data_IF_758880042824
#
_entry.id   IF_758880042824
#
_cell.length_a   1.000
_cell.length_b   1.000
_cell.length_c   1.000
_cell.angle_alpha   90.00
_cell.angle_beta   90.00
_cell.angle_gamma   90.00
#
_symmetry.space_group_name_H-M   'P 1'
#
loop_
_entity.id
_entity.type
_entity.pdbx_description
1 polymer ?
#
# COMPACT_ATOMS: atom_id res chain seq x y z
N UNK A 1 128.45 -91.43 68.21
CA UNK A 1 128.44 -92.59 68.93
C UNK A 1 128.46 -93.86 67.93
N UNK A 2 129.03 -94.91 68.35
CA UNK A 2 129.29 -95.86 67.54
C UNK A 2 128.07 -96.98 66.80
N UNK A 3 128.06 -97.29 65.91
CA UNK A 3 127.02 -98.46 64.97
C UNK A 3 127.24 -100.03 66.18
N UNK A 4 126.21 -99.65 66.92
CA UNK A 4 127.05 -101.04 67.82
C UNK A 4 125.99 -101.82 66.86
N UNK A 5 126.88 -102.72 66.05
CA UNK A 5 125.86 -103.92 65.37
C UNK A 5 125.45 -104.63 66.56
N UNK A 6 124.10 -104.47 66.36
CA UNK A 6 123.20 -105.13 67.74
C UNK A 6 123.34 -106.45 66.83
N UNK A 7 123.83 -107.52 67.65
CA UNK A 7 123.19 -108.92 67.30
C UNK A 7 122.17 -109.08 67.72
N UNK A 8 120.99 -108.78 67.13
CA UNK A 8 119.54 -109.67 67.53
C UNK A 8 119.71 -111.01 66.94
N UNK A 9 119.06 -112.37 68.07
CA UNK A 9 119.10 -113.04 67.74
C UNK A 9 117.68 -113.64 68.88
N UNK A 10 117.06 -114.24 67.73
CA UNK A 10 115.59 -114.55 68.54
C UNK A 10 115.47 -116.16 68.04
N UNK A 11 114.94 -116.93 69.08
CA UNK A 11 115.11 -118.31 68.87
C UNK A 11 113.65 -118.64 69.42
N UNK A 12 113.03 -118.73 68.75
CA UNK A 12 111.30 -119.80 68.85
C UNK A 12 111.30 -121.18 68.53
N UNK A 13 110.10 -122.11 69.19
CA UNK A 13 109.92 -122.91 68.43
C UNK A 13 108.88 -122.97 67.61
N UNK A 14 108.40 -123.46 66.49
CA UNK A 14 107.49 -123.49 65.49
C UNK A 14 106.55 -124.31 65.84
N UNK A 15 105.19 -124.12 65.04
CA UNK A 15 104.07 -125.28 65.67
C UNK A 15 104.44 -127.16 65.85
N UNK A 16 105.70 -127.41 65.47
CA UNK A 16 105.85 -128.64 64.91
C UNK A 16 107.05 -129.03 65.94
N UNK A 17 107.43 -128.00 66.76
CA UNK A 17 108.50 -127.88 68.13
C UNK A 17 109.78 -128.27 68.04
N UNK A 18 110.22 -127.37 66.61
CA UNK A 18 111.31 -127.36 65.66
C UNK A 18 111.95 -125.90 66.09
N UNK A 19 112.83 -126.07 66.71
CA UNK A 19 113.97 -124.29 67.14
C UNK A 19 114.44 -124.03 65.99
N UNK A 20 113.92 -122.75 65.43
CA UNK A 20 114.31 -121.95 64.84
C UNK A 20 114.74 -120.49 65.28
N UNK A 21 115.93 -120.27 64.62
CA UNK A 21 116.69 -118.67 65.07
C UNK A 21 116.69 -117.94 64.25
N UNK A 22 116.10 -116.61 64.05
CA UNK A 22 116.29 -115.45 63.66
C UNK A 22 117.41 -114.43 63.96
N UNK A 23 118.04 -114.29 63.23
CA UNK A 23 119.02 -113.31 63.44
C UNK A 23 119.69 -111.78 62.95
N UNK A 24 118.38 -111.38 61.93
CA UNK A 24 118.35 -109.80 61.30
C UNK A 24 117.46 -109.20 61.73
N UNK A 25 117.77 -107.92 62.18
CA UNK A 25 116.91 -107.05 62.59
C UNK A 25 115.54 -106.86 62.31
N UNK A 26 115.76 -106.37 60.80
CA UNK A 26 114.47 -106.48 60.06
C UNK A 26 113.35 -107.34 60.42
N UNK A 27 114.01 -108.65 60.33
CA UNK A 27 113.11 -110.04 60.22
C UNK A 27 113.14 -110.36 61.63
N UNK A 28 113.37 -110.03 61.94
CA UNK A 28 113.07 -110.41 63.73
C UNK A 28 111.80 -108.79 63.84
N UNK A 29 112.11 -108.21 63.69
CA UNK A 29 111.05 -106.89 64.36
C UNK A 29 109.67 -107.18 63.21
N UNK A 30 109.46 -107.46 62.26
CA UNK A 30 108.69 -108.39 61.45
C UNK A 30 108.08 -109.32 61.90
N UNK A 31 108.80 -110.29 62.12
CA UNK A 31 107.65 -111.37 62.95
C UNK A 31 107.57 -110.95 64.39
N UNK A 32 108.20 -110.18 65.15
CA UNK A 32 107.66 -109.65 66.37
C UNK A 32 106.42 -108.70 66.39
N UNK A 33 106.33 -108.00 65.44
CA UNK A 33 105.56 -107.05 65.00
C UNK A 33 103.95 -108.16 64.59
N UNK A 34 104.32 -109.06 63.93
CA UNK A 34 103.45 -110.10 63.41
C UNK A 34 102.95 -110.84 64.27
N UNK A 35 103.70 -111.18 65.33
CA UNK A 35 103.50 -112.07 66.87
C UNK A 35 102.67 -111.54 67.62
N UNK A 36 103.09 -110.42 68.06
CA UNK A 36 102.54 -109.20 68.64
C UNK A 36 101.60 -108.50 68.60
N UNK A 37 101.22 -108.23 67.11
CA UNK A 37 100.42 -107.81 66.32
C UNK A 37 100.53 -105.69 67.02
N UNK A 38 101.80 -105.71 67.73
CA UNK A 38 102.00 -104.20 68.50
C UNK A 38 103.04 -104.04 67.49
N UNK A 39 103.18 -102.42 67.55
CA UNK A 39 104.45 -101.98 66.94
C UNK A 39 105.76 -101.63 68.18
N UNK A 40 106.64 -101.70 68.13
CA UNK A 40 107.92 -101.05 69.16
C UNK A 40 107.26 -100.25 69.79
N UNK A 41 106.80 -98.83 69.31
CA UNK A 41 105.91 -97.92 69.67
C UNK A 41 105.03 -98.23 70.92
N UNK A 42 103.90 -98.83 70.09
CA UNK A 42 103.06 -99.40 71.17
C UNK A 42 103.36 -100.28 71.79
N UNK A 43 104.26 -101.66 71.71
CA UNK A 43 104.97 -101.98 73.01
C UNK A 43 105.38 -101.04 73.74
N UNK A 44 106.02 -99.98 73.64
CA UNK A 44 106.77 -99.42 75.02
C UNK A 44 105.57 -98.58 75.55
N UNK A 45 104.43 -98.11 74.84
CA UNK A 45 103.60 -97.60 75.62
C UNK A 45 102.20 -98.61 76.25
N UNK A 46 102.16 -99.74 75.60
CA UNK A 46 101.22 -100.53 76.16
C UNK A 46 101.96 -101.91 77.46
N UNK A 47 103.12 -102.43 77.45
CA UNK A 47 103.70 -103.26 78.14
C UNK A 47 104.65 -102.86 78.85
N UNK A 48 105.84 -101.56 78.19
CA UNK A 48 106.49 -101.03 78.69
C UNK A 48 106.18 -99.86 79.66
N UNK A 49 105.33 -100.03 81.09
CA UNK A 49 105.11 -98.64 81.59
C UNK A 49 105.98 -97.92 81.42
N UNK A 50 105.43 -96.12 81.07
CA UNK A 50 106.11 -95.31 80.42
C UNK A 50 106.53 -94.98 82.23
N UNK A 51 107.92 -94.91 82.29
CA UNK A 51 108.32 -94.48 84.06
C UNK A 51 108.24 -92.94 83.72
N UNK A 52 107.31 -92.89 84.92
CA UNK A 52 107.03 -91.78 85.12
C UNK A 52 105.18 -91.37 85.04
N UNK A 53 104.51 -91.53 83.85
CA UNK A 53 102.97 -91.59 83.82
C UNK A 53 101.95 -92.39 84.36
N UNK A 54 103.04 -93.98 84.80
CA UNK A 54 101.82 -94.58 85.82
C UNK A 54 102.07 -94.37 87.47
N UNK A 55 102.89 -93.43 87.36
CA UNK A 55 102.74 -92.88 88.60
C UNK A 55 101.90 -91.13 89.10
N UNK A 56 101.94 -90.95 88.21
CA UNK A 56 100.91 -89.60 87.74
C UNK A 56 99.51 -90.56 87.97
N UNK A 57 99.72 -91.74 86.93
CA UNK A 57 97.51 -91.84 86.96
C UNK A 57 97.95 -92.36 88.66
N UNK A 58 98.64 -93.25 89.46
CA UNK A 58 98.44 -93.88 90.48
C UNK A 58 97.83 -92.25 91.69
N UNK A 59 98.32 -91.49 91.23
CA UNK A 59 98.31 -90.03 92.51
C UNK A 59 96.67 -89.10 91.67
N UNK A 60 97.18 -89.53 90.51
CA UNK A 60 95.90 -88.48 90.03
C UNK A 60 94.17 -89.06 90.46
N UNK A 61 93.13 -87.44 90.69
CA UNK A 61 91.98 -88.04 90.90
C UNK A 61 91.41 -89.00 89.81
N UNK A 62 90.07 -88.68 90.08
CA UNK A 62 89.66 -89.82 89.21
C UNK A 62 89.44 -88.82 87.50
N UNK A 63 88.74 -87.79 87.54
CA UNK A 63 88.99 -87.25 86.43
C UNK A 63 90.38 -87.10 86.14
N UNK A 64 91.25 -86.65 86.53
CA UNK A 64 93.00 -87.08 85.98
C UNK A 64 92.84 -88.05 85.57
N UNK A 65 92.62 -89.35 86.13
CA UNK A 65 93.03 -90.98 85.67
C UNK A 65 92.41 -91.03 84.27
N UNK A 66 90.91 -90.56 84.16
CA UNK A 66 90.54 -90.75 82.38
C UNK A 66 90.84 -90.25 81.51
N UNK A 67 91.37 -89.38 81.66
CA UNK A 67 92.14 -88.32 80.46
C UNK A 67 93.89 -89.11 80.44
N UNK A 68 94.68 -88.98 81.58
CA UNK A 68 95.78 -90.09 81.53
C UNK A 68 95.76 -91.40 80.71
N UNK A 69 94.35 -92.16 80.87
CA UNK A 69 93.60 -93.37 80.20
C UNK A 69 94.05 -93.04 78.78
N UNK A 70 93.05 -92.25 78.49
CA UNK A 70 92.79 -91.58 77.09
C UNK A 70 94.32 -91.28 76.15
N UNK A 71 94.91 -90.60 77.06
CA UNK A 71 96.70 -90.40 76.09
C UNK A 71 97.12 -91.60 76.34
N UNK A 72 97.37 -92.38 77.54
CA UNK A 72 97.91 -93.66 77.34
C UNK A 72 97.40 -94.57 75.98
N UNK A 73 96.23 -94.82 75.99
CA UNK A 73 95.86 -96.20 75.10
C UNK A 73 95.40 -95.34 73.49
N UNK A 74 95.99 -93.80 73.31
CA UNK A 74 95.70 -93.07 72.37
C UNK A 74 93.83 -92.99 71.95
N UNK A 75 92.95 -92.86 72.74
CA UNK A 75 91.72 -92.90 72.47
C UNK A 75 90.74 -91.19 72.14
N UNK A 76 92.15 -90.44 72.65
CA UNK A 76 91.92 -88.93 72.35
C UNK A 76 90.69 -88.87 71.42
N UNK A 77 91.24 -89.18 69.87
CA UNK A 77 90.22 -88.78 68.95
C UNK A 77 88.82 -88.97 68.92
N UNK A 78 88.65 -90.59 69.69
CA UNK A 78 87.49 -91.10 69.85
C UNK A 78 86.50 -90.23 71.24
N UNK A 79 87.30 -89.39 71.68
CA UNK A 79 86.58 -88.65 73.05
C UNK A 79 85.75 -87.34 72.45
N UNK A 80 86.92 -86.98 71.35
CA UNK A 80 86.23 -85.34 70.35
C UNK A 80 85.30 -85.76 69.72
N UNK A 81 85.59 -86.87 68.91
CA UNK A 81 84.42 -87.13 67.97
C UNK A 81 83.06 -87.48 68.87
N UNK A 82 83.10 -88.13 69.77
CA UNK A 82 81.87 -88.09 70.89
C UNK A 82 81.81 -86.98 71.43
N UNK A 83 82.51 -86.24 71.88
CA UNK A 83 82.18 -84.79 72.37
C UNK A 83 81.00 -83.45 70.89
N UNK A 84 81.77 -83.71 69.87
CA UNK A 84 81.09 -82.99 68.99
C UNK A 84 80.05 -83.76 68.35
N UNK A 85 79.83 -85.28 68.51
CA UNK A 85 79.20 -86.19 68.57
C UNK A 85 77.69 -85.37 69.19
N UNK A 86 77.94 -85.27 70.83
CA UNK A 86 76.96 -84.71 71.87
C UNK A 86 76.78 -83.60 71.55
N UNK A 87 77.96 -82.53 71.25
CA UNK A 87 77.29 -81.09 70.90
C UNK A 87 76.55 -80.81 69.77
N UNK A 88 76.29 -81.77 68.36
CA UNK A 88 75.11 -81.52 67.39
C UNK A 88 74.17 -82.05 67.90
N UNK A 89 73.99 -82.98 68.62
CA UNK A 89 73.01 -83.70 68.98
C UNK A 89 72.35 -82.57 70.18
N UNK A 90 72.91 -82.25 70.94
CA UNK A 90 72.12 -80.98 71.57
C UNK A 90 71.80 -79.98 70.93
N UNK A 91 72.65 -79.47 69.78
CA UNK A 91 71.75 -78.16 68.81
C UNK A 91 70.56 -78.78 68.29
N UNK A 92 70.74 -79.73 67.75
CA UNK A 92 69.63 -80.44 66.54
C UNK A 92 68.01 -80.84 67.87
N UNK A 93 68.48 -81.23 69.11
CA UNK A 93 67.28 -81.07 69.86
C UNK A 93 66.89 -79.85 70.17
N UNK A 94 67.71 -78.89 70.67
CA UNK A 94 67.23 -77.25 70.94
C UNK A 94 66.37 -76.96 70.05
N UNK A 95 66.93 -76.67 68.75
CA UNK A 95 66.04 -76.37 67.64
C UNK A 95 65.21 -77.20 67.33
N UNK A 96 64.76 -78.44 67.94
CA UNK A 96 63.59 -79.42 67.71
C UNK A 96 62.20 -78.81 68.81
N UNK A 97 62.94 -78.52 69.57
CA UNK A 97 62.52 -77.93 70.80
C UNK A 97 61.84 -76.18 70.79
N UNK A 98 62.82 -75.62 70.35
CA UNK A 98 62.33 -74.42 69.87
C UNK A 98 61.17 -74.28 68.66
N UNK A 99 61.39 -75.16 67.68
CA UNK A 99 60.47 -75.50 66.59
C UNK A 99 59.03 -76.33 67.08
N UNK A 100 58.90 -76.88 68.18
CA UNK A 100 57.91 -77.30 68.72
C UNK A 100 56.87 -76.34 69.38
N UNK A 101 58.08 -75.39 70.89
CA UNK A 101 56.90 -74.74 71.36
C UNK A 101 56.69 -73.31 70.25
N UNK A 102 57.11 -72.77 69.09
CA UNK A 102 56.36 -72.38 68.10
C UNK A 102 55.38 -73.23 67.55
N UNK A 103 55.73 -74.21 66.93
CA UNK A 103 53.75 -74.72 66.48
C UNK A 103 52.99 -74.48 67.54
N UNK A 104 53.21 -74.89 69.00
CA UNK A 104 52.67 -75.19 70.22
C UNK A 104 51.59 -73.66 69.95
N UNK A 105 52.20 -72.46 69.68
CA UNK A 105 52.15 -71.04 70.35
C UNK A 105 50.86 -70.90 69.43
N UNK A 106 51.53 -71.11 67.56
CA UNK A 106 50.65 -70.80 66.74
C UNK A 106 49.28 -71.87 66.77
N UNK A 107 49.19 -73.35 66.92
CA UNK A 107 48.40 -73.62 67.91
C UNK A 107 47.33 -72.86 68.49
N UNK A 108 47.51 -72.57 69.12
CA UNK A 108 46.86 -71.54 70.42
C UNK A 108 46.22 -70.31 69.82
N UNK A 109 46.59 -69.75 69.01
CA UNK A 109 46.08 -68.38 67.96
C UNK A 109 45.21 -69.08 67.45
N UNK A 110 44.97 -70.12 67.06
CA UNK A 110 44.57 -70.47 65.69
C UNK A 110 42.64 -71.28 66.49
N UNK A 111 41.81 -70.29 66.52
CA UNK A 111 40.82 -70.63 67.56
C UNK A 111 39.70 -71.68 66.00
N UNK A 112 39.68 -72.80 66.19
CA UNK A 112 38.12 -74.01 66.23
C UNK A 112 39.15 -74.73 65.35
N UNK A 113 40.17 -75.24 65.62
CA UNK A 113 40.79 -76.66 64.97
C UNK A 113 41.22 -77.55 66.45
N UNK A 114 40.50 -78.49 66.68
CA UNK A 114 40.94 -78.91 67.61
C UNK A 114 42.38 -79.85 67.56
N UNK A 115 43.62 -79.68 68.63
CA UNK A 115 44.83 -80.51 68.22
C UNK A 115 44.62 -81.43 69.66
N UNK A 116 44.79 -83.35 68.44
CA UNK A 116 44.82 -84.00 69.30
C UNK A 116 45.85 -84.60 70.05
N UNK A 117 47.21 -83.47 69.78
CA UNK A 117 48.56 -84.01 69.78
C UNK A 117 49.34 -84.39 68.71
N UNK A 118 48.58 -84.99 67.55
CA UNK A 118 49.12 -85.06 66.09
C UNK A 118 49.11 -83.96 65.37
N UNK A 119 50.42 -83.25 65.15
CA UNK A 119 50.94 -82.54 64.03
C UNK A 119 50.49 -82.12 62.59
N UNK A 120 50.83 -83.42 62.36
CA UNK A 120 50.36 -83.60 60.84
C UNK A 120 48.90 -83.74 60.24
N UNK A 121 47.79 -84.00 61.29
CA UNK A 121 46.82 -84.16 61.35
C UNK A 121 46.04 -82.76 61.50
N UNK A 122 46.82 -81.62 62.39
CA UNK A 122 46.44 -80.47 62.97
C UNK A 122 46.75 -79.75 61.26
N UNK A 123 47.64 -79.76 60.84
CA UNK A 123 48.23 -79.07 59.70
C UNK A 123 46.87 -79.74 58.59
N UNK A 124 46.87 -80.58 58.22
CA UNK A 124 45.85 -81.05 57.41
C UNK A 124 44.29 -80.47 57.78
N UNK A 125 44.11 -80.78 58.55
CA UNK A 125 42.65 -79.78 59.32
C UNK A 125 43.07 -78.42 59.02
N UNK A 126 43.96 -77.46 59.02
CA UNK A 126 44.19 -76.31 59.01
C UNK A 126 44.24 -76.01 57.77
N UNK A 127 44.16 -76.89 56.91
CA UNK A 127 44.61 -76.60 55.36
C UNK A 127 43.29 -76.59 54.73
N UNK A 128 42.33 -77.78 55.26
CA UNK A 128 41.00 -77.83 55.22
C UNK A 128 40.33 -76.50 55.48
N UNK A 129 40.19 -76.21 56.55
CA UNK A 129 39.69 -74.69 57.03
C UNK A 129 40.00 -73.37 56.52
N UNK A 130 41.29 -73.64 56.09
CA UNK A 130 42.18 -72.26 55.00
C UNK A 130 41.63 -72.41 53.83
N UNK A 131 41.54 -73.65 53.25
CA UNK A 131 40.24 -73.67 52.00
C UNK A 131 38.80 -73.52 51.97
N UNK A 132 38.48 -73.62 52.94
CA UNK A 132 37.06 -73.36 53.39
C UNK A 132 36.44 -72.05 53.25
N UNK A 133 37.36 -70.98 54.37
CA UNK A 133 37.50 -69.76 54.88
C UNK A 133 37.75 -69.20 53.87
N UNK A 134 38.60 -69.37 53.02
CA UNK A 134 38.83 -68.78 51.24
C UNK A 134 37.95 -68.92 50.12
N UNK A 135 36.88 -70.13 50.29
CA UNK A 135 36.07 -69.84 49.20
C UNK A 135 34.66 -69.31 49.69
N UNK A 136 34.77 -68.86 50.93
CA UNK A 136 33.67 -68.30 52.07
C UNK A 136 34.02 -66.36 51.57
N UNK A 137 35.30 -66.29 51.36
CA UNK A 137 35.56 -64.77 51.01
C UNK A 137 35.42 -64.39 49.43
N UNK A 138 35.80 -65.99 48.58
CA UNK A 138 35.24 -65.39 47.52
C UNK A 138 34.34 -65.53 46.94
N UNK A 139 33.27 -66.33 47.30
CA UNK A 139 32.10 -65.81 47.05
C UNK A 139 31.43 -64.45 47.83
N UNK A 140 31.93 -64.66 49.32
CA UNK A 140 31.14 -63.01 49.58
C UNK A 140 31.75 -61.59 48.83
N UNK A 141 33.23 -61.83 48.40
CA UNK A 141 33.65 -60.73 46.97
C UNK A 141 32.58 -60.97 46.04
N UNK A 142 32.22 -62.21 45.68
CA UNK A 142 31.26 -62.32 44.69
C UNK A 142 29.95 -61.63 44.92
N UNK A 143 29.28 -61.85 45.63
CA UNK A 143 28.18 -61.57 46.12
C UNK A 143 28.28 -59.47 46.39
N UNK A 144 29.76 -59.10 47.06
CA UNK A 144 29.78 -57.80 46.71
C UNK A 144 29.75 -56.41 45.78
N UNK A 145 30.82 -57.88 44.63
CA UNK A 145 30.84 -57.05 43.31
C UNK A 145 29.69 -56.88 42.53
N UNK A 146 28.76 -57.96 42.73
CA UNK A 146 27.17 -57.86 42.37
C UNK A 146 26.69 -56.78 43.02
N UNK A 147 26.21 -56.47 43.74
CA UNK A 147 25.97 -55.66 44.71
C UNK A 147 26.43 -53.87 44.33
N UNK A 148 27.82 -54.10 43.77
CA UNK A 148 28.19 -52.68 43.66
C UNK A 148 27.88 -52.76 42.23
N UNK A 149 27.58 -53.28 41.26
CA UNK A 149 27.09 -53.32 39.86
C UNK A 149 26.06 -52.67 40.08
N UNK A 150 24.84 -53.08 40.94
CA UNK A 150 23.37 -52.70 40.73
C UNK A 150 23.46 -51.15 41.45
N UNK A 151 24.24 -50.99 42.53
CA UNK A 151 24.51 -49.50 43.05
C UNK A 151 24.83 -48.83 41.47
N UNK A 152 26.02 -49.34 40.81
CA UNK A 152 26.59 -48.69 39.80
C UNK A 152 25.62 -48.06 38.59
N UNK A 153 24.52 -48.90 38.61
CA UNK A 153 23.49 -48.83 37.79
C UNK A 153 22.36 -48.03 38.05
N UNK A 154 22.20 -48.01 39.75
CA UNK A 154 21.02 -46.96 39.95
C UNK A 154 21.61 -45.79 39.71
N UNK A 155 22.94 -45.53 40.64
CA UNK A 155 23.39 -44.32 40.31
C UNK A 155 23.61 -43.53 38.94
N UNK A 156 23.66 -44.43 37.94
CA UNK A 156 23.89 -43.99 36.66
C UNK A 156 22.46 -43.52 36.00
N UNK A 157 21.18 -44.18 36.08
CA UNK A 157 19.83 -43.83 35.82
C UNK A 157 19.72 -42.50 37.05
N UNK A 158 20.01 -42.60 38.31
CA UNK A 158 20.05 -41.43 38.73
C UNK A 158 20.11 -40.08 38.15
N UNK A 159 21.73 -40.13 37.79
CA UNK A 159 22.66 -39.08 37.00
C UNK A 159 21.68 -38.68 36.04
N UNK A 160 21.54 -39.29 35.01
CA UNK A 160 19.98 -39.45 34.08
C UNK A 160 19.21 -38.49 34.42
N UNK A 161 18.29 -38.89 35.30
CA UNK A 161 17.02 -38.48 36.05
C UNK A 161 17.13 -37.00 36.26
N UNK A 162 18.53 -36.55 36.80
CA UNK A 162 19.07 -34.99 37.17
C UNK A 162 19.43 -34.80 36.00
N UNK A 163 20.18 -34.95 35.09
CA UNK A 163 20.52 -34.15 33.87
C UNK A 163 18.91 -33.50 33.22
N UNK A 164 18.19 -34.90 32.42
CA UNK A 164 16.81 -34.20 32.37
C UNK A 164 16.17 -33.36 32.76
N UNK A 165 16.42 -33.84 34.21
CA UNK A 165 15.15 -32.81 34.93
C UNK A 165 15.52 -31.23 34.98
N UNK A 166 17.13 -31.02 35.17
CA UNK A 166 18.03 -29.69 35.03
C UNK A 166 17.63 -29.26 33.25
N UNK A 167 17.89 -30.05 32.09
CA UNK A 167 17.50 -30.02 30.89
C UNK A 167 16.09 -29.11 30.86
N UNK A 168 15.02 -29.79 31.16
CA UNK A 168 13.91 -29.12 31.65
C UNK A 168 13.13 -28.20 32.07
N UNK A 169 14.06 -27.67 33.21
CA UNK A 169 14.21 -26.21 33.63
C UNK A 169 14.15 -25.48 32.52
N UNK A 170 15.76 -25.78 32.53
CA UNK A 170 16.56 -24.74 31.26
C UNK A 170 15.40 -24.47 30.26
N UNK A 171 14.98 -25.45 29.11
CA UNK A 171 14.15 -25.37 28.27
C UNK A 171 12.34 -24.58 28.90
N UNK A 172 12.09 -24.79 29.87
CA UNK A 172 11.03 -23.99 30.34
C UNK A 172 11.62 -22.27 31.09
N UNK A 173 12.84 -21.64 31.27
CA UNK A 173 12.85 -20.78 31.25
C UNK A 173 13.76 -20.35 29.74
N UNK A 174 14.05 -21.21 28.93
CA UNK A 174 14.09 -20.67 27.38
C UNK A 174 12.86 -20.31 26.84
N UNK A 175 12.15 -21.12 26.84
CA UNK A 175 10.26 -21.04 26.27
C UNK A 175 9.74 -19.85 26.74
N UNK A 176 10.35 -19.45 28.28
CA UNK A 176 9.85 -18.29 28.69
C UNK A 176 10.83 -16.88 27.94
N UNK A 177 11.28 -16.66 27.83
CA UNK A 177 12.56 -15.70 26.95
C UNK A 177 12.43 -15.24 25.93
N UNK A 178 12.20 -16.84 25.20
CA UNK A 178 11.15 -16.78 23.84
C UNK A 178 10.03 -16.05 23.58
N UNK A 179 9.32 -16.37 24.54
CA UNK A 179 8.04 -15.81 24.71
C UNK A 179 7.73 -14.06 24.58
N UNK A 180 8.71 -13.67 25.49
CA UNK A 180 9.37 -12.53 25.94
C UNK A 180 9.75 -11.51 24.56
N UNK A 181 10.65 -12.04 24.21
CA UNK A 181 11.49 -12.04 22.66
C UNK A 181 10.00 -11.79 21.72
N UNK A 182 9.20 -12.30 21.49
CA UNK A 182 8.29 -12.77 20.84
C UNK A 182 7.37 -11.66 20.97
N UNK A 183 6.96 -11.06 22.42
CA UNK A 183 6.51 -10.35 22.26
C UNK A 183 6.91 -9.25 22.13
N UNK A 184 8.19 -8.46 22.40
CA UNK A 184 9.04 -7.59 21.83
C UNK A 184 9.28 -6.98 20.41
N UNK A 185 9.10 -8.63 19.78
CA UNK A 185 9.08 -8.11 18.32
C UNK A 185 8.26 -7.54 17.53
N UNK A 186 6.86 -8.10 18.50
CA UNK A 186 5.52 -8.09 17.89
C UNK A 186 5.44 -6.10 18.01
N UNK A 187 5.95 -5.70 19.27
CA UNK A 187 5.69 -4.37 19.63
C UNK A 187 6.77 -3.21 18.54
N UNK A 188 8.31 -3.84 18.25
CA UNK A 188 9.09 -3.13 17.26
C UNK A 188 7.98 -3.24 15.93
N UNK A 189 7.34 -4.13 15.65
CA UNK A 189 7.09 -4.44 14.53
C UNK A 189 5.77 -2.97 14.29
N UNK A 190 4.93 -3.13 15.48
CA UNK A 190 3.96 -1.88 16.18
C UNK A 190 4.56 -0.72 15.34
N UNK A 191 5.71 -0.34 16.75
CA UNK A 191 6.35 1.12 16.07
C UNK A 191 6.64 1.40 15.43
N UNK A 192 7.34 0.51 14.46
CA UNK A 192 7.70 0.31 12.79
C UNK A 192 6.73 0.90 11.47
N UNK A 193 5.73 0.54 11.96
CA UNK A 193 4.66 0.78 11.61
C UNK A 193 4.02 2.28 12.01
N UNK A 194 3.50 2.69 13.23
CA UNK A 194 3.73 4.24 13.53
C UNK A 194 5.10 4.69 13.19
N UNK A 195 5.66 4.77 13.02
CA UNK A 195 7.05 5.28 12.47
C UNK A 195 6.91 5.66 10.93
N UNK A 196 6.85 4.97 10.18
CA UNK A 196 6.36 5.30 8.55
C UNK A 196 5.11 5.91 8.52
N UNK A 197 4.02 6.03 9.46
CA UNK A 197 2.69 7.01 9.38
C UNK A 197 3.36 8.19 9.70
N UNK A 198 4.53 8.61 10.83
CA UNK A 198 4.76 9.85 11.26
C UNK A 198 6.33 10.30 9.90
N UNK A 199 6.71 9.42 9.53
CA UNK A 199 7.52 10.06 8.50
C UNK A 199 6.87 9.94 7.22
N UNK A 200 5.74 9.36 6.75
CA UNK A 200 4.96 9.68 5.54
C UNK A 200 4.16 11.31 6.10
N UNK A 201 4.03 11.16 7.37
CA UNK A 201 3.27 12.59 7.66
C UNK A 201 4.18 13.84 7.74
N UNK A 202 5.41 13.51 7.69
CA UNK A 202 6.89 14.58 7.99
C UNK A 202 6.78 14.50 6.58
N UNK A 203 7.14 13.85 5.39
CA UNK A 203 7.67 14.53 4.17
C UNK A 203 6.29 15.09 3.58
N UNK A 204 5.00 14.47 3.87
CA UNK A 204 3.85 15.41 3.21
C UNK A 204 3.35 16.37 3.26
N UNK A 205 4.30 17.09 4.76
CA UNK A 205 3.25 18.08 5.65
C UNK A 205 3.45 19.19 4.90
N UNK A 206 4.53 19.78 3.87
CA UNK A 206 4.88 20.91 3.27
C UNK A 206 3.51 21.01 2.04
N UNK A 207 3.60 19.69 1.54
CA UNK A 207 2.11 19.40 0.69
C UNK A 207 0.83 19.51 1.18
N UNK A 208 0.80 19.33 2.59
CA UNK A 208 -0.42 19.68 3.03
C UNK A 208 -0.99 21.46 3.55
N UNK A 209 0.37 21.58 3.82
CA UNK A 209 0.53 23.03 3.85
C UNK A 209 0.44 24.04 3.19
N UNK A 210 1.22 23.77 1.80
CA UNK A 210 0.26 24.11 0.56
C UNK A 210 -0.60 24.31 0.22
N UNK A 211 -1.57 23.02 -0.27
CA UNK A 211 -2.82 22.78 0.06
C UNK A 211 -3.67 23.39 0.68
N UNK A 212 -3.72 23.63 1.68
CA UNK A 212 -4.37 24.35 3.06
C UNK A 212 -4.36 25.74 2.40
N UNK A 213 -2.88 26.58 1.94
CA UNK A 213 -2.86 27.62 1.74
C UNK A 213 -3.59 28.45 0.29
N UNK A 214 -3.09 27.49 -0.75
CA UNK A 214 -4.07 27.14 -1.77
C UNK A 214 -5.75 27.09 -1.81
N UNK A 215 -6.29 26.20 -0.69
CA UNK A 215 -7.13 26.73 -0.68
C UNK A 215 -8.21 27.46 0.10
N UNK A 216 -7.26 28.47 1.49
CA UNK A 216 -7.54 29.57 1.66
C UNK A 216 -7.47 30.72 0.64
N UNK A 217 -6.73 30.75 -0.58
CA UNK A 217 -6.53 31.70 -1.48
C UNK A 217 -7.42 31.26 -2.50
N UNK A 218 -7.73 29.94 -2.57
CA UNK A 218 -9.28 30.20 -3.32
C UNK A 218 -10.16 30.87 -3.01
N UNK A 219 -10.68 30.24 -1.33
CA UNK A 219 -11.61 30.69 -1.01
C UNK A 219 -11.78 32.54 -0.95
N UNK A 220 -10.84 32.98 -0.74
CA UNK A 220 -10.69 34.48 -1.04
C UNK A 220 -11.37 34.87 -2.12
N UNK A 221 -10.36 34.33 -3.28
CA UNK A 221 -10.86 34.51 -4.62
C UNK A 221 -12.08 34.54 -4.85
N UNK A 222 -12.73 33.42 -4.28
CA UNK A 222 -14.44 33.14 -4.48
C UNK A 222 -15.03 34.43 -3.91
N UNK A 223 -14.60 34.79 -2.61
CA UNK A 223 -15.49 35.95 -1.77
C UNK A 223 -15.08 36.98 -2.55
N UNK A 224 -14.08 37.18 -3.62
CA UNK A 224 -13.59 38.29 -4.33
C UNK A 224 -14.73 38.29 -5.34
N UNK A 225 -14.82 37.23 -6.58
CA UNK A 225 -15.64 37.03 -7.41
C UNK A 225 -16.97 37.03 -6.79
N UNK A 226 -17.78 36.93 -5.91
CA UNK A 226 -18.86 37.29 -5.68
C UNK A 226 -19.06 38.50 -4.88
N UNK A 227 -17.86 39.30 -4.70
CA UNK A 227 -18.26 40.59 -3.98
C UNK A 227 -18.35 41.48 -5.48
N UNK A 228 -17.53 40.99 -6.44
CA UNK A 228 -17.21 42.01 -7.66
C UNK A 228 -18.63 41.29 -8.62
N UNK A 229 -19.13 40.17 -8.67
CA UNK A 229 -20.78 40.02 -9.16
C UNK A 229 -21.48 40.87 -8.85
N UNK A 230 -21.46 41.14 -7.13
CA UNK A 230 -22.73 41.93 -6.79
C UNK A 230 -22.37 43.09 -6.82
N UNK A 231 -21.40 43.84 -7.09
CA UNK A 231 -20.69 45.15 -7.43
C UNK A 231 -21.53 45.26 -9.52
N UNK A 232 -20.96 43.97 -10.08
CA UNK A 232 -21.37 43.94 -11.19
C UNK A 232 -22.80 44.50 -11.35
N UNK A 233 -23.97 43.78 -10.47
CA UNK A 233 -24.87 43.67 -10.81
C UNK A 233 -25.93 44.60 -10.25
N UNK A 234 -25.01 45.64 -9.23
CA UNK A 234 -25.31 46.75 -8.67
C UNK A 234 -24.95 47.79 -9.99
N UNK A 235 -23.96 47.82 -10.32
CA UNK A 235 -24.34 48.35 -11.76
C UNK A 235 -25.14 48.41 -12.90
N UNK A 236 -25.73 47.05 -12.93
CA UNK A 236 -26.45 46.63 -14.26
C UNK A 236 -27.90 47.33 -13.91
N UNK A 237 -27.95 47.33 -12.30
CA UNK A 237 -28.98 48.03 -11.79
C UNK A 237 -28.91 49.47 -11.97
N UNK A 238 -28.12 50.09 -11.79
CA UNK A 238 -27.87 51.30 -11.37
C UNK A 238 -28.12 51.96 -13.18
N UNK A 239 -27.57 50.99 -14.15
CA UNK A 239 -27.31 51.60 -15.28
C UNK A 239 -28.68 51.39 -16.51
N UNK A 240 -29.40 50.55 -15.86
CA UNK A 240 -31.46 50.46 -15.95
C UNK A 240 -31.83 51.41 -15.56
N UNK A 241 -31.63 51.79 -14.19
CA UNK A 241 -32.45 52.91 -13.48
C UNK A 241 -31.97 54.55 -14.29
N UNK A 242 -30.77 54.37 -14.53
CA UNK A 242 -29.66 55.62 -15.55
C UNK A 242 -30.70 55.36 -17.09
N UNK A 243 -31.00 54.47 -17.52
CA UNK A 243 -31.94 54.52 -18.95
C UNK A 243 -33.01 54.51 -18.53
N UNK A 244 -33.75 54.07 -17.84
CA UNK A 244 -35.17 54.64 -17.24
C UNK A 244 -35.64 56.16 -17.14
N UNK A 245 -34.38 56.96 -16.22
CA UNK A 245 -34.41 58.73 -16.76
C UNK A 245 -34.73 58.93 -17.65
N UNK A 246 -33.48 58.64 -18.35
CA UNK A 246 -33.30 58.96 -19.73
C UNK A 246 -34.57 59.13 -20.92
N UNK A 247 -35.28 57.80 -20.32
CA UNK A 247 -36.84 57.53 -21.12
C UNK A 247 -37.96 58.48 -21.14
N UNK A 248 -37.59 58.70 -19.57
CA UNK A 248 -38.73 59.32 -18.57
C UNK A 248 -38.40 60.97 -19.40
N UNK A 249 -36.87 61.39 -19.63
CA UNK A 249 -36.96 62.90 -19.87
C UNK A 249 -36.88 62.70 -21.16
N UNK A 250 -36.82 61.79 -21.85
CA UNK A 250 -37.07 62.13 -23.37
C UNK A 250 -38.53 61.90 -23.44
N UNK A 251 -39.57 61.53 -23.06
CA UNK A 251 -41.11 61.31 -23.00
C UNK A 251 -41.05 62.69 -22.48
N UNK A 252 -40.89 63.58 -21.62
CA UNK A 252 -40.78 64.94 -20.98
C UNK A 252 -40.57 65.80 -21.72
N UNK A 253 -39.48 65.26 -22.72
CA UNK A 253 -38.95 66.51 -23.78
C UNK A 253 -39.76 66.25 -25.14
N UNK A 254 -40.88 65.07 -25.52
CA UNK A 254 -41.92 65.21 -26.06
C UNK A 254 -42.73 65.91 -25.64
N UNK A 255 -43.42 65.66 -24.58
CA UNK A 255 -44.59 66.70 -23.87
C UNK A 255 -44.38 67.89 -24.09
N UNK A 256 -43.39 68.19 -23.81
CA UNK A 256 -42.56 69.45 -24.29
C UNK A 256 -42.84 70.40 -25.54
N UNK A 257 -42.06 69.47 -26.37
CA UNK A 257 -42.93 69.35 -27.77
C UNK A 257 -43.77 69.69 -28.23
N UNK A 258 -44.59 69.12 -28.00
CA UNK A 258 -46.21 68.54 -27.66
C UNK A 258 -46.76 69.91 -27.61
N UNK A 259 -46.62 70.56 -26.60
CA UNK A 259 -46.88 71.64 -25.86
C UNK A 259 -46.34 72.97 -26.57
N UNK A 260 -45.39 73.01 -27.14
CA UNK A 260 -44.94 73.94 -28.16
C UNK A 260 -45.35 74.33 -29.13
N UNK A 261 -45.56 73.19 -29.85
CA UNK A 261 -46.76 73.39 -31.35
C UNK A 261 -47.98 73.86 -31.08
N UNK A 262 -48.47 73.55 -29.75
CA UNK A 262 -49.87 74.32 -29.53
C UNK A 262 -49.97 75.20 -29.05
N UNK A 263 -49.10 76.12 -28.62
CA UNK A 263 -48.66 77.38 -28.06
C UNK A 263 -48.06 78.07 -29.57
N UNK A 264 -47.84 77.51 -30.56
CA UNK A 264 -47.02 78.48 -31.70
C UNK A 264 -48.45 78.07 -32.82
N UNK A 265 -49.65 76.85 -32.58
CA UNK A 265 -50.81 77.15 -33.14
C UNK A 265 -51.72 78.11 -32.30
N UNK A 266 -52.09 78.11 -31.29
CA UNK A 266 -52.72 79.29 -30.11
C UNK A 266 -51.89 80.79 -30.77
N UNK A 267 -50.72 80.91 -31.02
CA UNK A 267 -50.62 82.51 -31.48
C UNK A 267 -50.39 82.83 -32.97
N UNK A 268 -50.60 82.02 -33.81
CA UNK A 268 -51.31 81.80 -35.07
C UNK A 268 -52.85 82.35 -34.93
N UNK A 269 -53.65 81.57 -34.18
CA UNK A 269 -54.91 81.83 -34.21
C UNK A 269 -55.18 83.00 -33.44
N UNK A 270 -54.62 83.88 -32.52
CA UNK A 270 -54.34 84.80 -32.14
C UNK A 270 -54.37 86.25 -32.48
N UNK A 271 -53.57 86.18 -33.93
CA UNK A 271 -53.41 87.02 -35.14
C UNK A 271 -54.34 87.26 -36.33
N UNK A 272 -55.05 86.13 -35.97
CA UNK A 272 -55.87 85.74 -37.17
C UNK A 272 -57.41 86.50 -36.81
N UNK A 273 -57.52 86.27 -35.18
CA UNK A 273 -58.77 87.40 -34.74
C UNK A 273 -58.19 88.62 -34.27
N UNK A 274 -57.15 89.18 -34.47
CA UNK A 274 -56.53 90.51 -34.37
C UNK A 274 -56.78 90.69 -35.61
N UNK A 275 -56.65 90.62 -36.64
CA UNK A 275 -57.01 90.56 -38.43
C UNK A 275 -58.69 90.90 -38.37
N UNK A 276 -59.26 90.13 -38.01
CA UNK A 276 -60.94 90.03 -37.68
C UNK A 276 -61.70 91.66 -37.38
N UNK A 277 -60.49 91.97 -35.89
CA UNK A 277 -61.79 93.12 -35.59
C UNK A 277 -61.11 94.19 -35.96
N UNK A 278 -60.24 94.41 -36.60
CA UNK A 278 -59.96 95.64 -37.81
C UNK A 278 -60.52 95.76 -39.10
N UNK A 279 -61.17 94.35 -39.62
CA UNK A 279 -62.38 94.60 -40.61
C UNK A 279 -63.71 95.02 -40.18
N UNK A 280 -64.37 94.89 -38.67
CA UNK A 280 -65.59 94.97 -37.97
C UNK A 280 -65.52 96.67 -37.69
N UNK A 281 -63.97 96.71 -37.71
CA UNK A 281 -63.84 98.55 -37.33
C UNK A 281 -64.46 99.48 -38.57
N UNK A 282 -64.10 98.83 -40.00
CA UNK A 282 -64.36 99.73 -41.38
C UNK A 282 -65.32 99.72 -41.60
N UNK A 283 -66.22 98.30 -41.44
CA UNK A 283 -67.22 98.15 -41.92
C UNK A 283 -68.73 99.07 -41.14
N UNK A 284 -68.18 99.51 -39.77
CA UNK A 284 -69.01 100.72 -39.52
C UNK A 284 -68.89 102.39 -39.63
N UNK A 285 -67.52 102.32 -40.55
CA UNK A 285 -67.74 103.56 -40.55
C UNK A 285 -68.50 103.99 -42.11
N UNK A 286 -68.07 102.62 -43.00
CA UNK A 286 -69.60 102.87 -44.16
C UNK A 286 -70.83 102.99 -43.96
N UNK A 287 -71.42 102.79 -42.90
CA UNK A 287 -72.51 102.61 -42.79
C UNK A 287 -72.96 103.90 -42.12
N UNK A 288 -72.20 104.43 -41.25
CA UNK A 288 -72.72 106.27 -41.00
C UNK A 288 -72.40 107.78 -42.02
N UNK A 289 -71.38 106.39 -43.35
CA UNK A 289 -71.82 107.42 -44.27
C UNK A 289 -72.68 107.87 -45.51
N UNK A 290 -73.12 106.36 -45.45
CA UNK A 290 -74.42 106.35 -46.09
C UNK A 290 -75.60 106.60 -45.51
N UNK A 291 -75.79 107.20 -44.17
CA UNK A 291 -77.03 107.53 -43.84
C UNK A 291 -77.34 109.73 -44.20
N UNK A 292 -75.85 110.24 -44.31
CA UNK A 292 -76.11 111.66 -44.62
C UNK A 292 -76.24 112.04 -45.91
N UNK A 293 -75.80 110.91 -46.96
CA UNK A 293 -75.84 111.11 -48.69
C UNK A 293 -77.22 111.00 -48.99
N UNK A 294 -78.22 110.62 -48.23
CA UNK A 294 -79.58 110.12 -48.43
C UNK A 294 -80.13 111.56 -47.51
N UNK A 295 -79.86 112.34 -46.86
CA UNK A 295 -81.06 113.73 -46.50
C UNK A 295 -80.72 114.59 -47.65
N UNK A 296 -79.54 114.51 -48.04
CA UNK A 296 -78.87 116.29 -49.41
C UNK A 296 -79.71 115.66 -50.67
N UNK A 297 -80.05 114.41 -50.83
CA UNK A 297 -80.94 114.22 -51.98
C UNK A 297 -82.39 114.75 -52.25
N UNK A 298 -83.01 115.01 -50.98
CA UNK A 298 -83.99 115.38 -50.82
C UNK A 298 -84.54 116.38 -50.93
N UNK A 299 -83.20 117.58 -51.16
CA UNK A 299 -83.02 118.83 -50.92
C UNK A 299 -82.93 119.45 -52.25
N UNK A 300 -82.34 118.85 -53.61
CA UNK A 300 -82.17 118.88 -54.87
C UNK A 300 -83.42 118.45 -55.86
N UNK A 301 -83.77 117.74 -55.69
CA UNK A 301 -85.42 117.47 -56.28
C UNK A 301 -86.64 118.51 -56.30
N UNK A 302 -86.55 119.62 -55.82
CA UNK A 302 -87.48 120.55 -55.56
C UNK A 302 -87.20 121.60 -56.42
N UNK A 303 -86.36 121.47 -57.39
CA UNK A 303 -85.78 122.73 -57.99
C UNK A 303 -85.84 122.41 -59.55
N UNK A 304 -86.12 121.23 -60.30
CA UNK A 304 -86.57 120.86 -61.45
C UNK A 304 -87.33 120.55 -62.62
N UNK A 305 -88.94 120.86 -61.61
CA UNK A 305 -89.48 120.51 -62.46
C UNK A 305 -90.26 122.15 -62.62
N UNK A 306 -89.91 123.32 -62.81
CA UNK A 306 -90.49 124.31 -62.86
C UNK A 306 -90.01 125.18 -64.53
N UNK A 307 -89.51 124.16 -65.51
CA UNK A 307 -88.59 124.47 -66.11
C UNK A 307 -88.21 123.74 -67.63
N UNK A 308 -89.03 122.75 -67.88
CA UNK A 308 -89.21 122.12 -68.92
C UNK A 308 -90.95 122.18 -69.99
N UNK A 309 -91.04 122.94 -69.75
CA UNK A 309 -92.30 123.83 -70.68
C UNK A 309 -91.78 124.12 -71.38
N UNK A 310 -90.69 124.14 -72.19
CA UNK A 310 -90.75 124.93 -73.18
C UNK A 310 -89.01 124.45 -73.93
N UNK A 311 -89.56 124.25 -75.33
CA UNK A 311 -88.70 123.59 -76.57
C UNK A 311 -88.92 121.72 -76.64
N UNK A 312 -89.85 121.92 -78.24
CA UNK A 312 -89.67 122.19 -79.07
C UNK A 312 -90.83 121.09 -80.27
N UNK A 313 -92.05 120.90 -80.02
CA UNK A 313 -91.92 121.21 -81.67
C UNK A 313 -91.49 120.62 -82.20
N UNK A 314 -91.78 120.10 -83.36
CA UNK A 314 -91.48 119.44 -84.77
C UNK A 314 -91.55 117.73 -84.49
N UNK A 315 -93.05 117.08 -84.45
CA UNK A 315 -93.94 116.78 -85.63
C UNK A 315 -92.93 115.42 -86.97
N UNK A 316 -93.80 114.41 -86.87
CA UNK A 316 -94.56 113.77 -87.37
C UNK A 316 -94.81 112.11 -87.61
N UNK A 317 -95.59 111.56 -87.59
CA UNK A 317 -96.13 110.24 -88.14
C UNK A 317 -95.62 108.92 -88.23
N UNK A 318 -95.96 107.84 -88.20
CA UNK A 318 -97.32 106.83 -87.81
C UNK A 318 -97.30 105.49 -87.89
N UNK A 319 -97.71 105.36 -86.53
CA UNK A 319 -98.46 103.89 -86.18
C UNK A 319 -97.57 102.49 -86.27
N UNK A 320 -97.51 102.01 -85.02
CA UNK A 320 -98.70 100.74 -83.80
C UNK A 320 -98.07 99.41 -84.68
N UNK A 321 -98.04 98.35 -84.21
CA UNK A 321 -98.39 97.62 -82.80
C UNK A 321 -97.32 96.76 -81.68
N UNK A 322 -97.56 97.20 -80.61
CA UNK A 322 -98.41 96.87 -78.84
C UNK A 322 -97.32 94.98 -78.61
N UNK A 323 -97.43 95.11 -77.71
CA UNK A 323 -97.72 95.05 -76.29
C UNK A 323 -96.57 94.58 -75.57
N UNK A 324 -96.80 95.30 -74.09
CA UNK A 324 -96.63 94.82 -72.65
C UNK A 324 -95.90 95.70 -71.56
N UNK A 325 -96.72 96.80 -71.11
CA UNK A 325 -97.57 96.83 -69.97
C UNK A 325 -97.13 96.79 -68.73
N UNK A 326 -97.04 97.48 -67.40
CA UNK A 326 -96.54 98.36 -67.49
C UNK A 326 -97.22 99.41 -65.98
N UNK A 327 -96.23 100.23 -65.78
CA UNK A 327 -96.43 100.61 -64.56
C UNK A 327 -97.25 101.46 -64.36
N UNK A 328 -97.91 101.07 -62.82
CA UNK A 328 -98.68 102.32 -61.81
C UNK A 328 -100.15 102.94 -62.92
N UNK A 329 -101.36 102.39 -62.65
CA UNK A 329 -101.84 102.90 -61.80
C UNK A 329 -102.95 104.03 -61.59
N UNK A 330 -104.75 104.10 -62.66
CA UNK A 330 -105.38 104.37 -61.98
C UNK A 330 -105.56 105.88 -61.70
N UNK A 331 -106.22 106.71 -62.34
CA UNK A 331 -107.82 106.81 -62.37
C UNK A 331 -108.60 107.43 -63.12
N UNK A 332 -110.11 106.85 -63.13
CA UNK A 332 -111.14 107.18 -63.96
C UNK A 332 -111.16 107.51 -65.16
N UNK A 333 -111.59 106.16 -65.62
CA UNK A 333 -112.91 106.28 -66.10
C UNK A 333 -114.13 107.24 -66.99
N UNK A 334 -114.41 107.08 -68.22
CA UNK A 334 -115.30 105.82 -68.52
C UNK A 334 -115.54 105.60 -70.37
N UNK A 335 -115.94 104.43 -70.38
CA UNK A 335 -116.73 104.06 -71.21
C UNK A 335 -116.50 104.94 -73.20
N UNK A 336 -115.99 104.11 -73.64
CA UNK A 336 -117.46 103.61 -74.53
C UNK A 336 -116.56 102.33 -75.53
N UNK A 337 -117.14 101.26 -75.44
CA UNK A 337 -117.45 100.37 -76.70
C UNK A 337 -115.94 99.41 -77.09
N UNK A 338 -115.54 98.45 -76.67
CA UNK A 338 -116.23 96.86 -76.75
C UNK A 338 -117.43 97.21 -78.12
N UNK A 339 -116.44 97.19 -79.22
CA UNK A 339 -117.09 96.54 -80.36
C UNK A 339 -115.72 97.15 -81.52
N UNK A 340 -115.52 96.36 -82.42
CA UNK A 340 -115.25 95.05 -83.02
C UNK A 340 -113.98 94.53 -83.19
N UNK A 341 -113.50 93.52 -82.64
CA UNK A 341 -113.84 91.76 -83.33
C UNK A 341 -113.96 91.54 -84.56
N UNK A 342 -113.45 92.38 -85.32
CA UNK A 342 -113.88 92.30 -87.25
C UNK A 342 -112.16 92.61 -87.75
N UNK A 343 -111.57 92.08 -87.86
CA UNK A 343 -110.92 91.86 -89.37
C UNK A 343 -109.53 91.30 -89.25
N UNK A 344 -109.30 90.85 -88.76
CA UNK A 344 -109.15 89.52 -89.72
C UNK A 344 -107.62 89.69 -90.59
N UNK A 345 -106.80 88.75 -90.14
CA UNK A 345 -106.35 87.77 -91.09
C UNK A 345 -105.80 87.66 -92.73
N UNK A 346 -104.91 88.45 -92.67
CA UNK A 346 -104.98 88.86 -94.00
C UNK A 346 -102.83 88.69 -94.29
N UNK A 347 -102.41 88.65 -93.36
CA UNK A 347 -100.47 88.41 -93.87
C UNK A 347 -99.73 87.58 -93.03
N UNK A 348 -100.30 86.70 -93.03
CA UNK A 348 -99.58 85.57 -92.69
C UNK A 348 -98.97 84.79 -94.18
N UNK A 349 -99.28 85.80 -95.08
CA UNK A 349 -98.69 85.07 -96.42
C UNK A 349 -97.51 85.53 -96.72
N UNK A 350 -95.97 86.26 -96.04
CA UNK A 350 -94.90 87.12 -96.79
C UNK A 350 -93.74 85.43 -96.21
N UNK A 351 -93.90 85.53 -95.24
CA UNK A 351 -92.19 84.66 -94.84
C UNK A 351 -92.72 83.05 -94.59
N UNK A 352 -93.34 82.60 -95.27
CA UNK A 352 -93.42 81.67 -96.41
C UNK A 352 -92.00 81.48 -97.11
N UNK A 353 -91.08 82.94 -97.31
CA UNK A 353 -90.12 82.97 -98.39
C UNK A 353 -89.14 82.69 -97.72
N UNK A 354 -88.70 82.49 -96.44
CA UNK A 354 -87.57 82.28 -95.84
C UNK A 354 -87.37 80.78 -95.18
N UNK A 355 -88.09 79.91 -95.63
CA UNK A 355 -88.70 78.59 -95.85
C UNK A 355 -87.63 78.35 -97.08
N UNK A 356 -87.35 78.85 -97.84
CA UNK A 356 -86.76 78.66 -99.10
C UNK A 356 -85.00 78.38 -99.22
N UNK A 357 -84.61 79.21 -97.99
CA UNK A 357 -83.12 79.49 -97.74
C UNK A 357 -82.35 78.52 -97.41
N UNK A 358 -82.98 77.30 -96.06
CA UNK A 358 -82.82 76.64 -95.97
C UNK A 358 -82.82 75.60 -96.58
N UNK A 359 -83.65 75.57 -97.30
CA UNK A 359 -83.84 73.90 -98.30
C UNK A 359 -82.48 74.13 -99.15
N UNK A 360 -81.83 75.55 -99.36
CA UNK A 360 -80.74 75.22 -100.02
C UNK A 360 -79.64 74.71 -99.73
N UNK A 361 -79.45 74.94 -98.20
CA UNK A 361 -78.59 74.04 -97.43
C UNK A 361 -78.81 72.59 -97.28
N UNK A 362 -80.00 72.05 -97.66
CA UNK A 362 -79.93 70.62 -97.85
C UNK A 362 -79.73 70.62 -99.34
N UNK A 363 -79.61 70.95 -99.99
CA UNK A 363 -79.18 70.76 -101.58
C UNK A 363 -77.86 70.77 -101.94
N UNK A 364 -77.21 71.02 -100.83
CA UNK A 364 -75.80 70.57 -100.57
C UNK A 364 -75.38 69.48 -100.12
N UNK A 365 -76.12 68.41 -99.40
CA UNK A 365 -76.14 67.05 -98.83
C UNK A 365 -76.55 66.15 -99.62
N UNK A 366 -77.15 66.69 -100.34
CA UNK A 366 -77.73 65.25 -102.28
C UNK A 366 -76.02 66.01 -102.72
N UNK A 367 -75.34 66.55 -102.70
CA UNK A 367 -74.25 66.59 -103.45
C UNK A 367 -73.01 65.75 -103.01
N UNK A 368 -72.98 65.63 -101.43
CA UNK A 368 -72.42 64.84 -101.08
C UNK A 368 -73.28 63.00 -101.19
N UNK A 369 -74.36 62.45 -101.49
CA UNK A 369 -74.59 61.46 -101.94
C UNK A 369 -74.54 60.73 -103.22
N UNK A 370 -74.42 62.54 -104.38
CA UNK A 370 -74.28 61.55 -105.33
C UNK A 370 -72.49 61.29 -105.94
N UNK A 371 -71.53 61.40 -104.95
CA UNK A 371 -70.36 61.03 -104.85
C UNK A 371 -70.32 59.68 -104.05
N UNK A 372 -71.45 59.13 -102.96
CA UNK A 372 -71.49 57.60 -102.66
C UNK A 372 -71.99 56.60 -103.71
N UNK A 373 -72.71 57.37 -105.13
CA UNK A 373 -73.16 56.81 -106.17
C UNK A 373 -72.07 56.42 -107.24
N UNK A 374 -70.83 56.96 -107.25
CA UNK A 374 -69.86 57.06 -107.56
C UNK A 374 -69.41 55.62 -107.67
N UNK A 375 -69.02 55.39 -106.16
CA UNK A 375 -68.58 54.64 -105.67
C UNK A 375 -69.27 52.81 -105.50
N UNK A 376 -70.46 53.12 -105.96
CA UNK A 376 -71.42 51.94 -106.55
C UNK A 376 -71.34 51.26 -107.74
N UNK A 377 -71.07 52.06 -108.47
CA UNK A 377 -70.63 51.81 -110.46
C UNK A 377 -69.27 51.53 -109.86
N UNK A 378 -68.06 51.93 -109.30
CA UNK A 378 -67.03 51.11 -109.25
C UNK A 378 -66.91 49.78 -108.70
N UNK A 379 -67.87 49.28 -107.93
CA UNK A 379 -67.93 48.46 -107.27
C UNK A 379 -68.65 47.03 -108.09
N UNK A 380 -69.69 47.71 -109.24
CA UNK A 380 -70.58 46.54 -110.30
C UNK A 380 -69.44 46.03 -111.26
N UNK A 381 -68.92 47.08 -111.71
CA UNK A 381 -68.19 47.13 -113.03
C UNK A 381 -66.73 46.09 -112.47
N UNK A 382 -66.74 46.15 -111.33
CA UNK A 382 -65.34 44.84 -110.56
C UNK A 382 -65.92 43.67 -110.73
N UNK A 383 -67.36 43.93 -110.83
CA UNK A 383 -67.97 42.57 -110.69
C UNK A 383 -68.18 41.73 -111.50
N UNK A 384 -68.53 42.49 -112.99
CA UNK A 384 -68.55 42.52 -114.51
C UNK A 384 -67.26 41.63 -114.85
N UNK A 385 -65.97 42.02 -114.00
CA UNK A 385 -64.54 41.28 -114.86
C UNK A 385 -64.47 40.07 -113.96
N UNK A 386 -64.92 39.91 -112.80
CA UNK A 386 -64.62 38.26 -111.62
C UNK A 386 -65.22 37.15 -112.38
N UNK A 387 -67.29 37.36 -112.95
CA UNK A 387 -67.43 35.84 -113.30
C UNK A 387 -67.56 36.07 -114.62
N UNK A 388 -67.12 36.96 -115.80
CA UNK A 388 -66.64 36.74 -117.01
C UNK A 388 -65.66 35.90 -116.54
N UNK A 389 -64.75 35.65 -116.06
CA UNK A 389 -63.56 34.80 -115.66
C UNK A 389 -64.12 33.71 -115.34
N UNK A 390 -65.54 33.26 -114.58
CA UNK A 390 -65.86 32.08 -114.39
C UNK A 390 -66.31 31.59 -115.41
N UNK A 391 -65.83 31.42 -116.66
CA UNK A 391 -65.71 29.92 -117.15
C UNK A 391 -67.26 29.41 -117.74
N UNK A 392 -67.25 29.85 -118.77
CA UNK A 392 -66.65 29.79 -119.96
C UNK A 392 -65.93 27.86 -119.71
N UNK A 393 -66.63 27.15 -119.06
CA UNK A 393 -65.89 25.48 -118.53
C UNK A 393 -66.68 24.87 -117.95
N UNK A 394 -68.48 25.45 -118.55
CA UNK A 394 -69.77 24.64 -118.38
C UNK A 394 -70.33 24.39 -119.81
N UNK A 395 -69.71 25.32 -120.85
CA UNK A 395 -70.74 25.89 -122.00
C UNK A 395 -70.02 24.15 -122.94
N UNK A 396 -69.89 23.07 -122.40
CA UNK A 396 -68.94 22.12 -123.03
C UNK A 396 -69.71 20.52 -122.95
N UNK A 397 -71.17 20.51 -122.69
CA UNK A 397 -71.88 19.44 -122.74
C UNK A 397 -73.60 20.21 -122.99
N UNK A 398 -74.07 20.97 -123.70
CA UNK A 398 -74.08 20.47 -125.04
C UNK A 398 -74.35 18.98 -125.28
N UNK A 399 -75.76 18.75 -125.60
CA UNK A 399 -76.15 17.77 -126.77
C UNK A 399 -75.89 16.47 -126.66
N UNK A 400 -76.57 15.61 -126.55
CA UNK A 400 -76.85 14.56 -127.23
C UNK A 400 -78.30 14.20 -126.74
#
# INVERSE_FOLDING_TARGET
MRENNAKVELTFEDDKKKEKVLTKVPVVNNYLRDLLHLTAEQFTQIILLPQGKFRRFLMANSNDKESLLRELFGTIFYYQWSEDIRKRAKLVIQANEQQSQTIKVLQSQIQGIESNGDIAQWLKELENQLTTEKLKVQEGNRKLSKQDAIIEKIAADYREKCQLHDDLIKMKELKKQYSFLEGQEKHISILREELLKLEWVARNKELFFNLEDARNKSEKLAKIIDSKKAELQRNRTQNVGKKQEQLELQEQSETINKLRVSLMKGKEQVELFKRAALWHTKWSDLAVKLNMAQAELKNSRNKYLSIEETIAKQETKIEKKDAINIEAMIVQKKASKLTERQNQLENLVKMDAELKHKQIELHKLEKALNKACASKQHAQELYIQLDNDFALTQIQRVST
#
